data_IF_087705394865
#
_entry.id   IF_087705394865
#
_cell.length_a   1.000
_cell.length_b   1.000
_cell.length_c   1.000
_cell.angle_alpha   90.00
_cell.angle_beta   90.00
_cell.angle_gamma   90.00
#
_symmetry.space_group_name_H-M   'P 1'
#
loop_
_entity.id
_entity.type
_entity.pdbx_description
1 polymer ?
#
# COMPACT_ATOMS: atom_id res chain seq x y z
N UNK A 1 15.93 2.52 -30.89
CA UNK A 1 15.65 2.19 -29.16
C UNK A 1 15.15 0.98 -29.37
N UNK A 2 15.12 0.10 -28.46
CA UNK A 2 14.57 -1.17 -27.76
C UNK A 2 13.36 -0.64 -27.42
N UNK A 3 12.00 -0.75 -27.66
CA UNK A 3 11.19 -0.62 -26.94
C UNK A 3 10.91 -1.64 -25.55
N UNK A 4 11.71 -0.99 -24.53
CA UNK A 4 11.46 -1.96 -23.04
C UNK A 4 10.07 -2.52 -23.16
N UNK A 5 9.84 -3.77 -23.41
CA UNK A 5 8.27 -3.86 -23.04
C UNK A 5 7.78 -3.98 -21.86
N UNK A 6 6.97 -2.88 -21.36
CA UNK A 6 6.63 -2.72 -20.14
C UNK A 6 6.21 -3.73 -19.43
N UNK A 7 6.77 -4.10 -18.49
CA UNK A 7 6.25 -5.31 -16.97
C UNK A 7 4.62 -5.27 -17.06
N UNK A 8 4.01 -4.23 -16.69
CA UNK A 8 2.61 -4.73 -16.17
C UNK A 8 2.03 -3.33 -17.07
N UNK A 9 1.08 -3.27 -18.12
CA UNK A 9 0.95 -2.69 -19.05
C UNK A 9 -0.69 -2.21 -18.89
N UNK A 10 -0.93 -2.99 -17.60
CA UNK A 10 -2.74 -2.63 -17.15
C UNK A 10 -2.73 -1.41 -16.18
N UNK A 11 -4.09 -0.96 -16.20
CA UNK A 11 -4.45 -0.08 -15.40
C UNK A 11 -4.62 -0.73 -13.96
N UNK A 12 -5.39 -1.73 -14.17
CA UNK A 12 -6.18 -2.43 -12.93
C UNK A 12 -5.20 -2.96 -11.70
N UNK A 13 -5.80 -2.42 -11.08
CA UNK A 13 -4.33 -3.00 -9.75
C UNK A 13 -4.52 -4.92 -9.95
N UNK A 14 -3.42 -5.68 -8.96
CA UNK A 14 -3.70 -6.67 -8.63
C UNK A 14 -2.34 -7.20 -9.41
N UNK A 15 -1.64 -6.81 -9.70
CA UNK A 15 0.17 -7.18 -10.15
C UNK A 15 0.15 -8.75 -9.62
N UNK A 16 0.02 -9.74 -10.28
CA UNK A 16 0.98 -11.02 -10.03
C UNK A 16 2.16 -10.83 -9.32
N UNK A 17 1.85 -11.47 -7.73
CA UNK A 17 2.95 -11.81 -6.47
C UNK A 17 4.10 -12.30 -6.98
N UNK A 18 4.30 -12.89 -8.18
CA UNK A 18 5.70 -13.66 -9.02
C UNK A 18 6.10 -12.28 -10.00
N UNK A 19 5.86 -11.49 -10.54
CA UNK A 19 6.13 -10.29 -10.92
C UNK A 19 7.14 -9.26 -10.10
N UNK A 20 7.17 -9.38 -8.04
CA UNK A 20 8.01 -8.73 -7.72
C UNK A 20 8.56 -9.61 -7.23
N UNK A 21 10.38 -9.15 -7.36
CA UNK A 21 11.38 -9.41 -6.50
C UNK A 21 10.45 -9.82 -4.92
N UNK A 22 11.09 -11.01 -4.26
CA UNK A 22 11.26 -11.02 -2.69
C UNK A 22 12.19 -11.66 -2.55
N UNK A 23 11.82 -11.12 -0.66
CA UNK A 23 12.93 -11.92 -0.16
C UNK A 23 11.76 -12.54 1.00
N UNK A 24 12.53 -13.70 1.79
CA UNK A 24 11.86 -14.73 2.98
C UNK A 24 11.83 -13.56 4.26
N UNK A 25 12.13 -12.57 4.07
CA UNK A 25 12.19 -11.74 5.31
C UNK A 25 11.54 -10.51 5.07
N UNK A 26 10.87 -10.14 4.18
CA UNK A 26 10.40 -9.27 3.71
C UNK A 26 9.10 -9.08 3.43
N UNK A 27 7.61 -9.15 4.01
CA UNK A 27 6.26 -9.34 3.41
C UNK A 27 6.00 -8.45 2.45
N UNK A 28 4.88 -9.07 1.50
CA UNK A 28 4.41 -8.73 0.42
C UNK A 28 2.38 -8.77 0.90
N UNK A 29 2.36 -7.38 0.77
CA UNK A 29 0.55 -7.47 0.77
C UNK A 29 0.25 -8.19 -1.00
N UNK A 30 -0.63 -8.92 -0.35
CA UNK A 30 -0.67 -10.34 -1.35
C UNK A 30 -2.00 -9.75 -2.60
N UNK A 31 -1.77 -10.05 -4.04
CA UNK A 31 -1.90 -9.71 -5.14
C UNK A 31 -3.80 -8.59 -4.84
N UNK A 32 -4.32 -9.90 -4.63
CA UNK A 32 -5.94 -10.35 -4.02
C UNK A 32 -6.43 -9.09 -2.83
N UNK A 33 -5.48 -9.06 -2.04
CA UNK A 33 -5.76 -7.82 -0.82
C UNK A 33 -5.00 -6.32 -1.24
N UNK A 34 -4.10 -6.33 -1.90
CA UNK A 34 -3.57 -4.94 -3.24
C UNK A 34 -4.19 -4.41 -3.57
N UNK A 35 -5.17 -5.17 -4.46
CA UNK A 35 -5.99 -4.80 -5.27
C UNK A 35 -7.31 -4.02 -4.95
N UNK A 36 -8.19 -4.67 -3.90
CA UNK A 36 -8.85 -4.51 -2.99
C UNK A 36 -8.20 -3.36 -1.89
N UNK A 37 -7.15 -3.00 -1.47
CA UNK A 37 -6.77 -1.85 -0.90
C UNK A 37 -7.00 -0.76 -1.63
N UNK A 38 -5.63 -1.06 -3.17
CA UNK A 38 -5.63 0.52 -3.69
C UNK A 38 -7.04 0.89 -4.52
N UNK A 39 -8.17 -0.51 -4.32
CA UNK A 39 -9.66 0.38 -5.20
C UNK A 39 -10.11 1.22 -4.39
N UNK A 40 -9.70 0.91 -2.56
CA UNK A 40 -10.15 1.47 -1.52
C UNK A 40 -9.79 3.17 -1.58
N UNK A 41 -8.66 3.67 -1.89
CA UNK A 41 -7.68 4.76 -1.94
C UNK A 41 -8.11 5.26 -2.61
N UNK A 42 -9.33 5.45 -4.01
CA UNK A 42 -10.06 6.24 -4.64
C UNK A 42 -8.87 7.00 -5.38
N UNK A 43 -7.78 6.70 -6.00
CA UNK A 43 -6.96 7.09 -6.52
C UNK A 43 -6.91 7.84 -8.10
N UNK A 44 -6.74 9.29 -7.76
CA UNK A 44 -6.84 9.75 -9.56
C UNK A 44 -5.47 10.06 -9.92
N UNK A 45 -5.17 10.66 -11.25
CA UNK A 45 -4.09 10.49 -11.62
C UNK A 45 -3.30 12.03 -11.23
N UNK A 46 -2.40 12.60 -11.10
CA UNK A 46 -1.80 13.47 -10.32
C UNK A 46 -2.04 13.40 -8.68
N UNK A 47 -3.01 12.72 -7.91
CA UNK A 47 -2.83 12.33 -6.75
C UNK A 47 -1.70 11.83 -5.98
N UNK A 48 -0.90 12.58 -5.17
CA UNK A 48 0.04 12.19 -4.21
C UNK A 48 -0.16 11.09 -3.51
N UNK A 49 0.50 10.49 -3.00
CA UNK A 49 0.42 9.36 -1.77
C UNK A 49 1.38 9.09 -0.84
N UNK A 50 0.92 7.81 0.40
CA UNK A 50 2.10 7.33 1.13
C UNK A 50 1.97 6.09 1.26
N UNK A 51 2.35 5.86 1.63
CA UNK A 51 2.67 3.81 1.86
C UNK A 51 3.36 3.76 2.71
N UNK A 52 2.93 3.58 4.41
CA UNK A 52 3.52 3.79 5.16
C UNK A 52 3.90 2.10 5.69
N UNK A 53 4.78 1.45 6.00
CA UNK A 53 5.37 0.20 5.82
C UNK A 53 5.68 -0.43 4.79
N UNK A 54 6.24 0.10 3.10
CA UNK A 54 6.04 -0.07 2.44
C UNK A 54 6.61 -1.34 2.32
N UNK A 55 7.52 -2.30 2.87
CA UNK A 55 7.90 -3.84 2.82
C UNK A 55 8.70 -4.07 1.59
N UNK A 56 7.72 -4.99 0.27
CA UNK A 56 8.51 -5.41 -0.62
C UNK A 56 8.40 -4.11 -2.05
N UNK A 57 7.56 -3.07 -1.58
CA UNK A 57 7.42 -1.91 -2.03
C UNK A 57 6.35 -2.46 -3.48
N UNK A 58 5.39 -3.44 -3.03
CA UNK A 58 4.24 -3.77 -3.84
C UNK A 58 3.05 -3.02 -4.37
N UNK A 59 2.60 -2.66 -2.61
CA UNK A 59 1.61 -1.44 -2.66
C UNK A 59 2.32 -0.60 -3.71
N UNK A 60 3.61 0.73 -2.99
CA UNK A 60 4.29 1.68 -3.52
C UNK A 60 4.27 1.85 -5.28
N UNK A 61 4.79 0.43 -5.50
CA UNK A 61 4.50 0.53 -7.35
C UNK A 61 3.26 0.33 -7.69
N UNK A 62 2.06 -0.34 -7.22
CA UNK A 62 0.69 -0.26 -7.70
C UNK A 62 -0.10 1.66 -7.81
N UNK A 63 0.67 2.11 -6.50
CA UNK A 63 0.25 3.65 -6.29
C UNK A 63 0.89 4.39 -7.27
N UNK A 64 2.13 4.31 -7.70
CA UNK A 64 3.18 4.95 -8.29
C UNK A 64 1.97 4.83 -10.20
N UNK A 65 1.84 3.48 -10.02
CA UNK A 65 0.90 3.26 -12.06
C UNK A 65 -0.72 4.17 -11.25
N UNK A 66 -1.26 4.24 -10.38
CA UNK A 66 -2.41 4.86 -10.44
C UNK A 66 -2.41 6.51 -10.64
N UNK A 67 -1.92 6.57 -10.25
CA UNK A 67 -0.94 8.29 -9.80
C UNK A 67 -0.74 9.04 -11.23
N UNK A 68 -0.02 8.06 -11.70
CA UNK A 68 0.51 8.41 -13.03
C UNK A 68 -0.30 9.27 -13.85
N UNK A 69 0.41 10.47 -14.85
CA UNK A 69 -0.17 10.95 -15.53
C UNK A 69 -0.78 10.21 -17.13
N UNK A 70 -1.28 10.44 -17.88
CA UNK A 70 -1.75 10.10 -18.88
C UNK A 70 -1.11 10.31 -20.22
N UNK A 71 0.26 9.31 -20.68
CA UNK A 71 1.19 9.61 -21.82
C UNK A 71 1.94 10.74 -21.60
N UNK A 72 2.12 11.14 -19.85
CA UNK A 72 3.69 11.82 -19.34
C UNK A 72 4.81 10.57 -19.24
N UNK A 73 5.76 10.84 -18.95
CA UNK A 73 6.70 10.00 -19.08
C UNK A 73 6.79 9.51 -17.81
N UNK A 74 7.05 8.10 -16.92
CA UNK A 74 6.79 7.91 -15.63
C UNK A 74 7.42 8.54 -14.56
N UNK A 75 6.79 9.16 -13.79
CA UNK A 75 7.24 9.93 -12.66
C UNK A 75 6.54 11.65 -13.12
N UNK A 76 5.84 12.03 -14.15
CA UNK A 76 4.38 13.14 -14.10
C UNK A 76 3.40 12.69 -13.52
N UNK A 77 2.89 13.39 -12.33
CA UNK A 77 1.84 12.71 -11.58
C UNK A 77 2.09 13.36 -10.35
N UNK A 78 1.52 12.94 -9.37
CA UNK A 78 1.57 12.85 -7.93
C UNK A 78 2.55 11.73 -7.54
N UNK A 79 3.29 12.76 -6.64
CA UNK A 79 4.11 12.08 -5.91
C UNK A 79 4.05 10.84 -4.80
N UNK A 80 4.72 10.09 -5.02
CA UNK A 80 4.41 8.39 -3.92
C UNK A 80 5.54 8.51 -3.13
N UNK A 81 5.20 8.70 -1.75
CA UNK A 81 5.86 8.47 -0.41
C UNK A 81 5.86 7.42 -0.12
N UNK A 82 7.06 6.56 0.02
CA UNK A 82 7.22 5.08 0.79
C UNK A 82 8.36 5.09 1.65
N UNK A 83 7.76 4.32 3.26
CA UNK A 83 8.51 4.81 4.34
C UNK A 83 8.51 3.13 4.98
N UNK A 84 9.83 2.90 5.19
CA UNK A 84 10.09 1.62 6.15
C UNK A 84 11.35 2.07 7.02
N UNK A 85 11.38 1.12 8.31
CA UNK A 85 12.27 1.46 9.26
C UNK A 85 13.54 -0.13 8.66
N UNK A 86 13.06 -0.74 7.99
CA UNK A 86 13.88 -1.97 7.33
C UNK A 86 14.43 -1.40 6.58
N UNK A 87 15.95 -1.27 6.27
CA UNK A 87 16.52 -0.92 5.48
C UNK A 87 16.47 -1.96 4.06
N UNK A 88 16.20 -3.22 4.51
CA UNK A 88 16.11 -4.52 3.48
C UNK A 88 14.97 -4.09 2.69
N UNK A 89 13.75 -3.49 3.62
CA UNK A 89 12.52 -3.47 3.05
C UNK A 89 12.55 -2.25 2.17
N UNK A 90 13.38 -1.40 2.42
CA UNK A 90 13.70 0.14 1.19
C UNK A 90 14.18 -0.44 0.61
N UNK A 91 15.64 -1.33 0.32
CA UNK A 91 16.01 -1.70 -0.92
C UNK A 91 15.17 -2.31 -1.74
N UNK A 92 14.49 -3.15 -1.20
CA UNK A 92 13.63 -3.92 -1.98
C UNK A 92 13.11 -3.17 -3.47
N UNK A 93 12.15 -2.39 -1.99
CA UNK A 93 11.47 -1.42 -3.03
C UNK A 93 12.25 -0.51 -4.02
N UNK A 94 12.83 0.18 -3.72
CA UNK A 94 13.75 0.72 -5.00
C UNK A 94 13.87 -0.33 -6.27
N UNK A 95 14.59 -1.71 -5.68
CA UNK A 95 14.57 -2.56 -6.86
C UNK A 95 13.23 -3.18 -7.52
N UNK A 96 12.25 -3.01 -7.05
CA UNK A 96 10.76 -3.46 -7.41
C UNK A 96 10.37 -2.15 -8.14
N UNK A 97 11.00 -0.96 -8.25
CA UNK A 97 10.32 0.31 -8.39
C UNK A 97 10.68 0.61 -10.05
N UNK A 98 12.17 0.18 -10.07
CA UNK A 98 13.03 0.16 -10.99
C UNK A 98 12.73 -0.67 -12.11
N UNK A 99 12.30 -2.26 -11.75
CA UNK A 99 12.05 -3.29 -12.24
C UNK A 99 10.93 -2.93 -13.11
N UNK A 100 9.80 -1.99 -12.44
CA UNK A 100 8.72 -1.86 -13.05
C UNK A 100 8.47 -0.47 -13.85
N UNK A 101 9.29 0.23 -13.70
CA UNK A 101 10.09 1.41 -14.24
C UNK A 101 9.00 2.77 -13.76
N UNK A 102 8.60 2.86 -12.77
CA UNK A 102 7.88 3.72 -11.85
C UNK A 102 8.97 4.16 -10.23
N UNK A 103 8.41 5.45 -10.28
CA UNK A 103 9.49 5.94 -9.27
C UNK A 103 8.96 6.86 -7.79
N UNK A 104 9.01 6.14 -6.85
CA UNK A 104 8.73 7.12 -5.75
C UNK A 104 9.86 7.64 -4.62
N UNK A 105 9.21 8.41 -3.86
CA UNK A 105 10.32 9.14 -2.66
C UNK A 105 10.92 7.93 -1.47
N UNK A 106 12.03 6.84 -1.99
CA UNK A 106 11.71 5.80 -1.03
C UNK A 106 12.75 6.42 0.43
N UNK A 107 12.34 6.11 1.15
CA UNK A 107 12.46 6.97 2.65
C UNK A 107 12.87 5.53 4.02
N UNK A 108 14.20 5.51 4.58
CA UNK A 108 14.47 4.81 5.52
C UNK A 108 14.13 5.43 6.93
N UNK A 109 13.25 4.96 7.47
CA UNK A 109 13.05 5.48 9.03
C UNK A 109 11.90 5.00 9.51
N UNK A 110 11.39 5.38 10.88
CA UNK A 110 10.35 5.19 11.24
C UNK A 110 8.96 6.41 11.32
N UNK A 111 7.74 5.48 10.61
CA UNK A 111 6.69 6.34 10.27
C UNK A 111 6.75 7.51 11.40
N UNK A 112 6.69 7.37 12.33
CA UNK A 112 6.53 8.76 13.75
C UNK A 112 7.55 9.67 13.35
N UNK A 113 8.38 9.31 13.14
CA UNK A 113 9.43 10.25 12.67
C UNK A 113 9.27 11.02 11.02
N UNK A 114 9.41 10.09 10.20
CA UNK A 114 9.06 10.85 8.74
C UNK A 114 7.62 11.43 8.52
N UNK A 115 6.73 10.40 9.26
CA UNK A 115 5.36 11.38 8.56
C UNK A 115 4.98 12.59 9.20
N UNK A 116 5.38 13.50 10.07
CA UNK A 116 5.18 14.94 10.23
C UNK A 116 6.14 15.79 9.06
N UNK A 117 7.59 15.14 8.79
CA UNK A 117 8.00 16.14 7.82
C UNK A 117 7.52 16.31 6.26
N UNK A 118 6.41 15.00 5.79
CA UNK A 118 5.76 15.14 4.69
C UNK A 118 4.75 16.19 4.55
N UNK A 119 4.61 16.49 3.55
CA UNK A 119 3.85 17.42 2.68
C UNK A 119 2.06 16.51 2.78
N UNK A 120 1.09 17.56 2.87
CA UNK A 120 -0.15 17.05 2.49
C UNK A 120 0.03 16.22 1.41
N UNK A 121 -1.28 14.94 1.12
CA UNK A 121 -0.99 14.43 0.19
C UNK A 121 -2.44 13.69 0.18
N UNK A 122 -3.20 13.25 -1.13
CA UNK A 122 -4.46 13.10 -1.30
C UNK A 122 -5.15 11.15 -0.73
N UNK A 123 -4.04 10.70 -0.63
CA UNK A 123 -4.39 9.02 0.24
C UNK A 123 -3.06 8.70 1.16
N UNK A 124 -3.25 7.71 1.82
CA UNK A 124 -2.24 7.20 2.72
C UNK A 124 -2.76 6.10 3.15
N UNK A 125 -1.74 4.86 2.27
CA UNK A 125 -2.15 3.44 2.92
C UNK A 125 -1.07 3.12 3.90
N UNK A 126 -1.57 2.40 4.84
CA UNK A 126 -0.81 2.08 6.26
C UNK A 126 -1.03 0.46 6.30
N UNK A 127 0.34 -0.25 5.55
CA UNK A 127 0.65 -1.69 5.69
C UNK A 127 1.02 -2.32 7.38
N UNK A 128 1.64 -1.37 7.74
CA UNK A 128 2.85 -2.10 9.00
C UNK A 128 3.29 -0.91 9.68
N UNK A 129 2.84 -0.87 11.50
CA UNK A 129 3.38 0.37 12.08
C UNK A 129 3.81 -0.55 13.04
N UNK A 130 4.35 -1.70 13.50
CA UNK A 130 5.63 -1.75 14.38
C UNK A 130 5.43 -1.09 15.70
N UNK A 131 4.28 -2.15 16.33
CA UNK A 131 3.77 -1.51 17.53
C UNK A 131 3.17 -0.08 18.12
N UNK A 132 2.94 1.05 17.03
CA UNK A 132 1.99 2.19 17.55
C UNK A 132 1.18 2.23 16.77
N UNK A 133 0.11 1.52 16.23
CA UNK A 133 -0.69 1.85 15.14
C UNK A 133 -1.82 2.88 15.16
N UNK A 134 -1.99 3.40 16.76
CA UNK A 134 -2.62 4.50 16.70
C UNK A 134 -1.89 6.02 16.23
N UNK A 135 -0.90 6.08 16.69
CA UNK A 135 0.02 6.59 16.93
C UNK A 135 -0.16 7.32 14.86
N UNK A 136 0.87 5.93 14.38
CA UNK A 136 1.14 6.10 13.07
C UNK A 136 -0.25 6.98 12.09
N UNK A 137 -1.35 6.18 12.98
CA UNK A 137 -2.75 6.52 11.91
C UNK A 137 -3.29 7.94 12.58
N UNK A 138 -3.09 8.36 13.51
CA UNK A 138 -2.98 9.96 14.14
C UNK A 138 -2.33 10.96 13.12
N UNK A 139 -0.87 10.40 12.82
CA UNK A 139 0.41 11.10 12.01
C UNK A 139 -0.65 11.11 10.72
N UNK A 140 -0.35 10.10 10.05
CA UNK A 140 -0.66 9.64 8.64
C UNK A 140 -2.56 10.55 8.41
N UNK A 141 -3.49 10.58 8.98
CA UNK A 141 -4.27 11.35 8.85
C UNK A 141 -4.24 12.44 9.25
N UNK A 142 -3.00 13.31 9.88
CA UNK A 142 -2.60 14.48 9.76
C UNK A 142 -1.83 14.81 8.98
N UNK A 143 -1.37 14.28 7.36
CA UNK A 143 -0.79 14.05 6.29
C UNK A 143 -1.95 14.40 5.59
N UNK A 144 -2.92 13.99 5.66
CA UNK A 144 -3.87 13.87 4.62
C UNK A 144 -4.15 15.16 4.38
N UNK A 145 -4.88 15.09 3.05
CA UNK A 145 -5.75 16.76 2.70
C UNK A 145 -6.99 16.29 3.00
N UNK A 146 -7.58 17.45 3.27
CA UNK A 146 -9.49 17.43 3.49
C UNK A 146 -10.04 16.73 2.28
N UNK A 147 -10.79 15.49 2.37
CA UNK A 147 -11.54 14.46 1.60
C UNK A 147 -10.41 13.60 1.09
N UNK A 148 -8.66 13.51 2.17
CA UNK A 148 -8.28 12.62 0.97
C UNK A 148 -8.75 11.49 1.99
N UNK A 149 -8.03 9.95 1.33
CA UNK A 149 -8.27 8.71 2.39
C UNK A 149 -7.40 8.39 2.55
N UNK A 150 -7.61 7.40 3.92
CA UNK A 150 -6.55 6.47 4.48
C UNK A 150 -7.23 5.00 3.96
N UNK A 151 -6.59 3.86 4.04
CA UNK A 151 -6.72 2.28 3.96
C UNK A 151 -5.31 1.61 4.38
N UNK A 152 -6.18 1.20 5.90
CA UNK A 152 -5.39 0.42 6.40
C UNK A 152 -5.69 -1.03 6.46
N UNK A 153 -4.04 -2.03 6.50
CA UNK A 153 -4.53 -3.52 6.63
C UNK A 153 -4.08 -3.97 7.52
N UNK A 154 -4.96 -4.83 8.56
CA UNK A 154 -4.04 -5.39 9.43
C UNK A 154 -4.72 -7.08 9.67
N UNK A 155 -3.52 -7.63 10.33
CA UNK A 155 -4.03 -9.08 10.45
C UNK A 155 -4.04 -9.65 12.03
N UNK A 156 -3.75 -8.61 12.80
CA UNK A 156 -3.56 -8.68 14.29
C UNK A 156 -4.94 -8.54 14.42
N UNK A 157 -6.05 -9.01 15.58
CA UNK A 157 -6.75 -8.24 16.40
C UNK A 157 -6.45 -7.04 17.19
N UNK A 158 -5.54 -7.05 17.62
CA UNK A 158 -4.73 -5.87 18.88
C UNK A 158 -4.44 -4.63 17.79
N UNK A 159 -3.95 -4.91 16.43
CA UNK A 159 -3.64 -4.13 15.63
C UNK A 159 -5.32 -3.51 15.03
N UNK A 160 -6.16 -4.43 14.54
CA UNK A 160 -7.12 -3.98 14.24
C UNK A 160 -8.32 -2.96 15.15
N UNK A 161 -8.07 -3.51 16.15
CA UNK A 161 -8.63 -2.35 17.54
C UNK A 161 -8.10 -1.28 17.69
N UNK A 162 -6.90 -1.21 17.75
CA UNK A 162 -6.10 0.01 17.40
C UNK A 162 -6.34 1.08 16.39
N UNK A 163 -6.55 0.52 15.20
CA UNK A 163 -6.60 1.12 14.57
C UNK A 163 -8.85 1.55 13.97
N UNK A 164 -9.22 0.68 14.70
CA UNK A 164 -10.87 1.19 14.95
C UNK A 164 -10.90 2.39 15.59
N UNK A 165 -10.40 1.77 16.95
CA UNK A 165 -10.59 3.68 17.97
C UNK A 165 -9.75 4.76 17.46
N UNK A 166 -8.60 4.39 16.73
CA UNK A 166 -7.86 5.63 15.98
C UNK A 166 -8.82 6.46 14.73
N UNK A 167 -9.46 5.32 14.19
CA UNK A 167 -10.48 6.10 13.19
C UNK A 167 -11.69 6.63 13.95
N UNK A 168 -12.55 6.31 14.73
CA UNK A 168 -13.17 6.68 15.15
C UNK A 168 -13.11 7.89 16.41
N UNK A 169 -11.38 8.26 16.92
CA UNK A 169 -11.82 9.10 17.79
C UNK A 169 -11.69 10.51 16.63
N UNK A 170 -10.84 9.99 16.22
CA UNK A 170 -10.46 10.92 14.60
C UNK A 170 -11.76 11.43 14.07
N UNK A 171 -12.79 10.66 13.98
CA UNK A 171 -14.42 11.13 13.60
C UNK A 171 -13.97 11.24 12.23
N UNK A 172 -13.40 10.32 11.30
CA UNK A 172 -13.19 10.42 9.81
C UNK A 172 -14.69 9.91 9.38
N UNK A 173 -14.72 10.37 8.28
CA UNK A 173 -15.93 9.99 7.49
C UNK A 173 -16.27 9.38 6.43
N UNK A 174 -16.80 8.35 6.10
CA UNK A 174 -17.58 7.44 4.95
C UNK A 174 -15.95 5.94 5.34
N UNK A 175 -16.21 5.98 6.48
CA UNK A 175 -15.75 4.76 7.20
C UNK A 175 -16.04 3.39 6.81
N UNK A 176 -15.53 2.59 6.05
CA UNK A 176 -15.92 0.96 5.66
C UNK A 176 -14.53 0.10 6.14
N UNK A 177 -15.64 -1.19 6.52
CA UNK A 177 -14.73 -2.04 7.33
C UNK A 177 -14.98 -2.89 6.61
N UNK A 178 -13.65 -4.26 5.49
CA UNK A 178 -14.38 -4.99 5.25
C UNK A 178 -13.01 -6.45 5.36
N UNK A 179 -13.71 -7.16 5.62
CA UNK A 179 -12.98 -8.95 6.07
C UNK A 179 -12.63 -9.37 4.79
N UNK A 180 -11.54 -9.90 4.68
CA UNK A 180 -11.75 -10.31 3.89
C UNK A 180 -10.52 -11.62 3.29
N UNK A 181 -10.95 -12.61 2.98
CA UNK A 181 -10.81 -14.15 3.35
C UNK A 181 -10.22 -14.91 1.78
N UNK A 182 -9.03 -15.36 1.58
CA UNK A 182 -8.92 -15.67 0.36
C UNK A 182 -8.46 -16.99 0.58
N UNK A 183 -9.02 -17.92 -0.23
CA UNK A 183 -8.36 -19.27 -0.81
C UNK A 183 -8.43 -19.28 -2.42
N UNK A 184 -6.68 -19.93 -2.42
CA UNK A 184 -6.14 -20.21 -3.77
C UNK A 184 -5.84 -21.48 -4.19
N UNK A 185 -6.54 -21.55 -5.42
CA UNK A 185 -6.08 -23.41 -5.62
C UNK A 185 -4.69 -23.81 -5.92
N UNK A 186 -4.45 -25.04 -5.13
CA UNK A 186 -2.76 -25.26 -5.38
C UNK A 186 -3.35 -26.91 -5.86
N UNK A 187 -2.51 -27.09 -7.23
CA UNK A 187 -2.52 -28.55 -7.65
C UNK A 187 -1.99 -29.24 -6.79
N UNK A 188 -1.80 -30.79 -6.29
CA UNK A 188 -1.07 -31.61 -5.57
C UNK A 188 -1.52 -33.10 -6.41
N UNK A 189 -0.98 -33.99 -5.96
CA UNK A 189 -0.07 -35.14 -6.64
C UNK A 189 -2.26 -35.66 -7.10
N UNK A 190 -2.73 -35.89 -6.25
CA UNK A 190 -4.59 -36.16 -6.35
C UNK A 190 -5.29 -35.50 -7.11
N UNK A 191 -5.08 -34.32 -7.19
CA UNK A 191 -6.15 -33.57 -7.31
C UNK A 191 -6.00 -32.06 -7.28
N UNK A 192 -6.71 -30.99 -7.12
CA UNK A 192 -6.53 -29.49 -6.78
C UNK A 192 -7.12 -29.51 -5.41
N UNK A 193 -6.26 -28.42 -4.14
CA UNK A 193 -6.90 -28.25 -3.02
C UNK A 193 -7.04 -26.62 -3.08
N UNK A 194 -8.09 -26.07 -2.04
CA UNK A 194 -8.12 -24.77 -1.81
C UNK A 194 -7.00 -25.05 -0.63
N UNK A 195 -6.44 -23.88 -0.74
CA UNK A 195 -5.27 -23.41 0.42
C UNK A 195 -6.19 -21.97 0.99
N UNK A 196 -6.42 -21.86 1.83
CA UNK A 196 -6.83 -20.36 2.59
C UNK A 196 -5.57 -19.80 3.02
N UNK A 197 -5.53 -18.53 3.57
CA UNK A 197 -4.96 -17.61 4.02
C UNK A 197 -5.44 -16.59 5.21
N UNK A 198 -5.00 -16.11 6.06
CA UNK A 198 -5.15 -15.59 7.10
C UNK A 198 -5.84 -14.63 6.30
N UNK A 199 -7.45 -13.97 7.18
CA UNK A 199 -8.23 -13.31 7.06
C UNK A 199 -7.23 -12.01 6.99
N UNK A 200 -7.70 -10.70 6.21
CA UNK A 200 -7.22 -9.55 6.33
C UNK A 200 -8.24 -8.62 6.90
N UNK A 201 -8.23 -7.61 7.64
CA UNK A 201 -9.27 -6.10 7.73
C UNK A 201 -8.45 -5.45 6.76
N UNK A 202 -9.63 -5.01 6.27
CA UNK A 202 -9.37 -3.28 5.22
C UNK A 202 -10.32 -2.47 5.68
N UNK A 203 -9.81 -1.54 6.36
CA UNK A 203 -10.26 -0.61 7.07
C UNK A 203 -9.96 0.89 5.77
N UNK A 204 -11.24 1.76 5.52
CA UNK A 204 -10.91 2.60 5.00
C UNK A 204 -11.38 3.84 5.39
N UNK A 205 -11.55 5.06 5.38
CA UNK A 205 -12.46 6.15 5.67
C UNK A 205 -11.50 7.35 4.75
N UNK A 206 -12.18 8.73 4.95
CA UNK A 206 -11.81 9.99 4.36
C UNK A 206 -11.90 10.60 5.42
N UNK A 207 -10.81 11.69 5.63
CA UNK A 207 -10.77 12.89 6.46
C UNK A 207 -11.96 13.79 6.24
N UNK A 208 -12.70 14.64 7.12
CA UNK A 208 -13.61 15.37 6.87
C UNK A 208 -12.45 16.63 6.61
#
# INVERSE_FOLDING_TARGET
>A
MQNEKQLWPYRTPGIPDELFDRTEDVPITKEDIRAIAISKLRLKKGHSAIDVGCGSGSITVELCLQTAAAGGERGEGGIVYAIDFDKNAVELTKRNLRKFGTKAEVILGKAQDVLPTLPQVDAVMVGGTWGDTRQVIELAVGRLKNGGRIVIDTILIETTYQALSAVNDLKLAEVDITQVTIAKARKVTTGTMMLARNPVMIISATKA
#
